data_IF_923657014147
#
_entry.id   IF_923657014147
#
_cell.length_a   1.000
_cell.length_b   1.000
_cell.length_c   1.000
_cell.angle_alpha   90.00
_cell.angle_beta   90.00
_cell.angle_gamma   90.00
#
_symmetry.space_group_name_H-M   'P 1'
#
loop_
_entity.id
_entity.type
_entity.pdbx_description
1 polymer ?
#
# COMPACT_ATOMS: atom_id res chain seq x y z
N UNK A 1 -9.87 30.68 4.88
CA UNK A 1 -8.26 29.68 5.80
C UNK A 1 -7.46 29.69 5.38
N UNK A 2 -6.15 29.82 5.47
CA UNK A 2 -5.27 29.59 4.38
C UNK A 2 -4.67 28.11 5.03
N UNK A 3 -4.24 26.85 4.28
CA UNK A 3 -4.06 25.88 4.41
C UNK A 3 -2.86 25.96 5.11
N UNK A 4 -2.49 25.07 6.54
CA UNK A 4 -1.27 25.22 6.94
C UNK A 4 -0.59 24.41 6.28
N UNK A 5 0.84 25.19 6.14
CA UNK A 5 2.06 25.10 5.39
C UNK A 5 3.00 23.62 5.77
N UNK A 6 2.43 23.19 6.72
CA UNK A 6 3.28 22.23 7.34
C UNK A 6 2.69 20.99 7.98
N UNK A 7 3.81 19.58 8.68
CA UNK A 7 3.11 18.49 8.73
C UNK A 7 2.59 17.43 7.54
N UNK A 8 1.14 16.81 8.12
CA UNK A 8 0.71 15.96 6.93
C UNK A 8 0.86 16.91 5.47
N UNK A 9 0.15 18.25 5.41
CA UNK A 9 0.01 18.67 3.94
C UNK A 9 1.51 18.82 3.28
N UNK A 10 2.54 19.01 4.10
CA UNK A 10 3.90 19.16 3.21
C UNK A 10 4.32 18.00 2.86
N UNK A 11 3.62 16.59 3.44
CA UNK A 11 3.38 15.38 2.86
C UNK A 11 2.58 14.44 1.82
N UNK A 12 1.78 15.52 2.15
CA UNK A 12 0.58 15.00 0.60
C UNK A 12 0.54 16.36 0.05
N UNK A 13 0.80 17.21 -0.04
CA UNK A 13 0.72 18.88 -1.03
C UNK A 13 1.50 18.54 -1.71
N UNK A 14 1.91 19.66 -2.80
CA UNK A 14 2.05 20.42 -3.72
C UNK A 14 3.69 20.27 -3.25
N UNK A 15 5.12 19.63 -3.77
CA UNK A 15 6.60 19.97 -3.65
C UNK A 15 7.15 18.58 -3.59
N UNK A 16 8.75 18.85 -3.29
CA UNK A 16 9.50 17.33 -3.28
C UNK A 16 8.88 16.22 -2.00
N UNK A 17 8.32 16.27 -1.27
CA UNK A 17 7.38 15.08 -0.66
C UNK A 17 6.12 14.93 -0.96
N UNK A 18 5.65 15.37 -1.80
CA UNK A 18 3.79 15.38 -1.47
C UNK A 18 3.12 15.23 -3.27
N UNK A 19 4.39 15.81 -4.22
CA UNK A 19 3.46 15.41 -5.84
C UNK A 19 2.73 13.91 -5.97
N UNK A 20 2.24 13.26 -5.58
CA UNK A 20 1.47 12.34 -6.02
C UNK A 20 0.48 11.95 -7.19
N UNK A 21 1.08 11.17 -8.04
CA UNK A 21 0.51 10.63 -9.05
C UNK A 21 0.07 9.62 -9.43
N UNK A 22 -0.85 9.17 -10.00
CA UNK A 22 -1.78 7.72 -10.32
C UNK A 22 -1.10 6.90 -11.43
N UNK A 23 -0.09 6.24 -11.34
CA UNK A 23 0.11 5.24 -12.63
C UNK A 23 -0.24 4.48 -12.97
N UNK A 24 -2.04 4.11 -12.60
CA UNK A 24 -3.03 3.27 -12.88
C UNK A 24 -3.48 3.91 -13.88
N UNK A 25 -3.61 5.39 -13.92
CA UNK A 25 -4.39 5.67 -14.83
C UNK A 25 -3.37 6.26 -16.19
N UNK A 26 -4.60 6.38 -17.38
CA UNK A 26 -3.91 6.70 -18.28
C UNK A 26 -2.97 8.10 -18.46
N UNK A 27 -2.01 8.39 -18.97
CA UNK A 27 -1.48 9.81 -19.03
C UNK A 27 -2.36 10.77 -19.97
N UNK A 28 -2.33 11.70 -19.74
CA UNK A 28 -3.20 12.98 -20.20
C UNK A 28 -2.12 14.06 -20.48
N UNK A 29 -2.06 14.04 -21.77
CA UNK A 29 -1.25 15.02 -22.30
C UNK A 29 0.31 15.06 -22.07
N UNK A 30 0.44 13.38 -22.29
CA UNK A 30 1.78 12.99 -21.99
C UNK A 30 2.23 13.14 -20.26
N UNK A 31 1.25 13.63 -19.13
CA UNK A 31 1.36 13.72 -17.85
C UNK A 31 0.50 12.88 -16.92
N UNK A 32 1.66 12.20 -16.37
CA UNK A 32 0.83 11.51 -14.89
C UNK A 32 -0.38 12.41 -14.51
N UNK A 33 -1.75 11.96 -13.87
CA UNK A 33 -2.34 12.65 -13.60
C UNK A 33 -2.01 12.63 -11.92
N UNK A 34 -2.83 13.47 -11.15
CA UNK A 34 -2.65 13.93 -9.44
C UNK A 34 -3.28 12.51 -8.97
N UNK A 35 -2.85 12.20 -7.71
CA UNK A 35 -3.49 10.87 -7.46
C UNK A 35 -4.47 11.46 -6.10
N UNK A 36 -5.51 10.67 -6.39
CA UNK A 36 -6.50 11.33 -5.37
C UNK A 36 -8.04 10.82 -6.16
N UNK A 37 -9.09 10.66 -5.20
CA UNK A 37 -10.61 10.54 -5.50
C UNK A 37 -11.06 11.86 -5.51
N UNK A 38 -11.34 12.13 -6.89
CA UNK A 38 -12.76 13.88 -6.71
C UNK A 38 -14.01 13.40 -5.83
N UNK A 39 -14.35 12.53 -5.73
CA UNK A 39 -15.50 12.31 -5.40
C UNK A 39 -15.23 10.69 -4.28
N UNK A 40 -15.73 10.96 -2.99
CA UNK A 40 -15.92 9.56 -2.15
C UNK A 40 -17.42 9.04 -2.43
N UNK A 41 -18.82 9.95 -2.75
CA UNK A 41 -19.68 9.41 -3.07
C UNK A 41 -20.29 9.13 -4.30
N UNK A 42 -20.08 7.49 -4.57
CA UNK A 42 -20.81 6.45 -4.78
C UNK A 42 -20.54 6.84 -6.45
N UNK A 43 -20.34 7.86 -7.29
CA UNK A 43 -20.31 7.79 -8.88
C UNK A 43 -19.30 7.30 -9.63
N UNK A 44 -18.19 7.27 -8.97
CA UNK A 44 -17.24 6.54 -9.67
C UNK A 44 -17.04 4.87 -10.00
N UNK A 45 -17.46 4.22 -10.70
CA UNK A 45 -16.97 2.79 -11.37
C UNK A 45 -15.20 2.93 -11.36
N UNK A 46 -14.37 3.16 -11.07
CA UNK A 46 -12.82 3.28 -11.45
C UNK A 46 -12.60 2.98 -9.89
N UNK A 47 -11.44 1.94 -10.40
CA UNK A 47 -10.83 1.03 -9.15
C UNK A 47 -9.92 2.09 -8.11
N UNK A 48 -9.65 1.64 -7.18
CA UNK A 48 -8.63 2.91 -6.21
C UNK A 48 -7.20 3.30 -7.13
N UNK A 49 -6.90 4.24 -7.44
CA UNK A 49 -6.03 4.74 -7.59
C UNK A 49 -4.81 4.44 -7.10
N UNK A 50 -3.64 4.19 -7.76
CA UNK A 50 -2.52 3.87 -7.52
C UNK A 50 -1.35 4.54 -7.07
N UNK A 51 -1.21 5.10 -6.13
CA UNK A 51 -0.94 6.28 -6.04
C UNK A 51 1.24 6.37 -5.50
N UNK A 52 1.78 6.57 -6.24
CA UNK A 52 3.32 6.99 -5.55
C UNK A 52 3.66 8.17 -6.09
N UNK A 53 5.13 8.78 -5.41
CA UNK A 53 5.30 10.27 -5.57
C UNK A 53 6.10 10.36 -7.17
N UNK A 54 5.68 11.52 -7.45
CA UNK A 54 6.32 11.98 -8.95
C UNK A 54 7.56 11.98 -9.57
N UNK A 55 8.54 11.96 -8.57
CA UNK A 55 9.64 11.49 -8.54
C UNK A 55 9.64 9.46 -8.83
N UNK A 56 9.21 8.69 -8.11
CA UNK A 56 9.33 7.95 -8.23
C UNK A 56 8.53 7.02 -9.41
N UNK A 57 7.34 7.93 -10.20
CA UNK A 57 6.92 7.78 -10.99
C UNK A 57 7.71 7.88 -12.61
N UNK A 58 8.08 8.75 -12.12
CA UNK A 58 9.49 9.18 -13.46
C UNK A 58 9.99 7.80 -13.65
N UNK A 59 11.50 7.83 -12.61
CA UNK A 59 11.73 6.40 -12.45
C UNK A 59 11.29 5.41 -12.83
N UNK A 60 10.58 5.27 -12.88
CA UNK A 60 10.30 3.94 -13.79
C UNK A 60 9.65 3.87 -15.01
N UNK A 61 9.73 2.45 -15.64
CA UNK A 61 9.53 2.35 -16.84
C UNK A 61 8.24 1.84 -16.97
N UNK A 62 7.73 1.56 -18.38
CA UNK A 62 6.50 1.30 -18.93
C UNK A 62 6.35 -0.15 -17.77
N UNK A 63 6.74 -1.39 -18.55
CA UNK A 63 7.05 -2.49 -17.34
C UNK A 63 6.80 -2.24 -16.20
N UNK A 64 7.65 -1.94 -15.37
CA UNK A 64 7.88 -1.30 -13.65
C UNK A 64 6.61 -0.86 -13.48
N UNK A 65 5.82 -0.10 -13.80
CA UNK A 65 4.61 0.91 -13.23
C UNK A 65 3.52 -0.25 -14.05
N UNK A 66 3.65 -1.56 -15.10
CA UNK A 66 2.60 -2.16 -15.22
C UNK A 66 2.63 -3.07 -14.56
N UNK A 67 3.87 -4.03 -13.67
CA UNK A 67 3.93 -4.64 -12.76
C UNK A 67 3.58 -4.12 -11.23
N UNK A 68 3.88 -3.00 -11.23
CA UNK A 68 3.48 -2.37 -9.81
C UNK A 68 1.94 -2.51 -9.78
N UNK A 69 1.26 -1.85 -10.44
CA UNK A 69 -0.03 -2.00 -10.61
C UNK A 69 -0.93 -2.87 -10.58
N UNK A 70 -0.28 -4.00 -11.41
CA UNK A 70 -0.40 -5.19 -10.57
C UNK A 70 -0.64 -6.28 -9.60
N UNK A 71 0.58 -5.95 -8.95
CA UNK A 71 0.67 -6.32 -8.01
C UNK A 71 0.02 -5.45 -6.91
N UNK A 72 0.02 -4.22 -6.72
CA UNK A 72 -0.98 -3.66 -5.94
C UNK A 72 -2.42 -3.87 -6.20
N UNK A 73 -2.81 -4.33 -7.24
CA UNK A 73 -4.01 -4.68 -7.25
C UNK A 73 -4.61 -6.05 -6.87
N UNK A 74 -3.37 -7.26 -7.22
CA UNK A 74 -3.62 -8.42 -6.64
C UNK A 74 -3.68 -8.89 -4.96
N UNK A 75 -2.73 -7.67 -4.33
CA UNK A 75 -2.28 -7.95 -3.03
C UNK A 75 -3.56 -8.22 -2.27
N UNK A 76 -4.73 -7.72 -2.66
CA UNK A 76 -5.85 -7.35 -1.52
C UNK A 76 -6.16 -6.47 -0.43
N UNK A 77 -6.86 -6.26 0.48
CA UNK A 77 -6.61 -5.76 1.80
C UNK A 77 -7.10 -7.44 2.22
N UNK A 78 -5.61 -7.67 2.94
CA UNK A 78 -5.95 -9.15 3.62
C UNK A 78 -6.41 -9.39 4.94
N UNK A 79 -7.28 -8.38 5.15
CA UNK A 79 -8.60 -8.10 6.04
C UNK A 79 -8.31 -8.96 7.26
N UNK A 80 -7.98 -8.54 8.03
CA UNK A 80 -7.82 -9.23 9.40
C UNK A 80 -6.33 -8.97 10.18
N UNK A 81 -6.45 -9.06 11.26
CA UNK A 81 -5.04 -9.34 12.61
C UNK A 81 -4.27 -9.62 11.64
N UNK A 82 -2.89 -9.43 11.55
CA UNK A 82 -1.81 -10.32 10.95
C UNK A 82 -1.53 -11.86 11.95
N UNK A 83 -1.68 -12.62 11.66
CA UNK A 83 -1.12 -14.07 12.46
C UNK A 83 0.65 -13.71 12.43
N UNK A 84 0.87 -13.07 13.91
CA UNK A 84 2.28 -13.03 14.13
C UNK A 84 2.70 -14.55 14.42
N UNK A 85 3.33 -14.89 13.87
CA UNK A 85 4.11 -16.35 13.65
C UNK A 85 4.89 -16.15 15.43
N UNK A 86 4.47 -17.26 15.42
CA UNK A 86 5.13 -17.84 17.46
C UNK A 86 6.59 -17.80 17.05
N UNK A 87 7.54 -16.71 17.26
CA UNK A 87 8.73 -16.32 17.88
C UNK A 87 9.10 -17.60 18.69
N UNK A 88 8.82 -17.85 19.64
CA UNK A 88 9.53 -19.05 20.53
C UNK A 88 8.77 -20.81 19.91
N UNK A 89 10.14 -21.20 19.35
CA UNK A 89 9.63 -23.31 19.27
C UNK A 89 9.13 -23.26 20.59
N UNK A 90 7.92 -24.30 20.51
CA UNK A 90 7.13 -24.80 21.63
C UNK A 90 8.20 -25.91 21.90
N UNK A 91 8.82 -26.00 23.27
CA UNK A 91 9.49 -26.78 23.70
C UNK A 91 8.85 -27.94 23.59
N UNK A 92 9.92 -29.10 22.83
CA UNK A 92 8.79 -30.47 22.91
C UNK A 92 8.84 -30.94 24.06
N UNK A 93 7.36 -31.52 24.94
CA UNK A 93 7.77 -32.20 26.04
C UNK A 93 8.63 -33.36 26.06
N UNK A 94 9.08 -32.90 26.59
CA UNK A 94 9.75 -34.61 27.11
C UNK A 94 8.91 -35.42 27.96
N UNK A 95 8.67 -36.57 27.27
CA UNK A 95 7.69 -37.51 27.74
C UNK A 95 8.84 -38.25 29.01
N UNK A 96 8.87 -38.01 30.45
CA UNK A 96 9.13 -38.45 31.26
C UNK A 96 7.39 -39.13 32.09
N UNK A 97 7.34 -40.66 32.47
CA UNK A 97 8.52 -41.29 32.77
C UNK A 97 7.60 -42.63 32.70
N UNK A 98 7.96 -43.94 32.94
CA UNK A 98 7.38 -45.21 32.66
C UNK A 98 6.50 -45.05 34.63
N UNK A 99 5.46 -46.49 34.25
CA UNK A 99 4.64 -47.37 35.28
C UNK A 99 4.65 -47.12 36.62
N UNK A 100 3.17 -47.07 37.28
CA UNK A 100 3.16 -47.71 38.68
C UNK A 100 1.99 -49.01 38.03
N UNK A 101 1.76 -50.14 38.58
CA UNK A 101 0.98 -50.97 38.62
C UNK A 101 -0.04 -50.74 39.87
N UNK A 102 -1.31 -51.08 39.42
CA UNK A 102 -2.14 -51.82 40.60
C UNK A 102 -3.09 -52.57 39.69
#
# INVERSE_FOLDING_TARGET
MAKPKGGLTAWFGKGKKGDWVDIGAPKKKGKFQKCGRKSAKGKSKRKYPKCVPRSKARSMTPAQRRSAVRRKRAAGNPGGKPRNVRTFVRKKRRANGKKKKS
#
